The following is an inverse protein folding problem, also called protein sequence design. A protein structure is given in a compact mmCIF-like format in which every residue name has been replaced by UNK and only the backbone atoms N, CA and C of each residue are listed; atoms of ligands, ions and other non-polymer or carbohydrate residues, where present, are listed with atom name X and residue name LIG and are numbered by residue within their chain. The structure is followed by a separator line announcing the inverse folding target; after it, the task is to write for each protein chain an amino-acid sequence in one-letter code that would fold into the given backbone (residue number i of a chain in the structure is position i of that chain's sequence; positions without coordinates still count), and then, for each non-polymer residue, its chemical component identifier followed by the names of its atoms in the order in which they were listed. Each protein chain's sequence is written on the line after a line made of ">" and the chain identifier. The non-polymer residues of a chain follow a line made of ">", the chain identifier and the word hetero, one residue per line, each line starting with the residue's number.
data_IF_227307725254
#
_entry.id   IF_227307725254
#
_cell.length_a   1.000
_cell.length_b   1.000
_cell.length_c   1.000
_cell.angle_alpha   90.00
_cell.angle_beta   90.00
_cell.angle_gamma   90.00
#
_symmetry.space_group_name_H-M   'P 1'
#
loop_
_entity.id
_entity.type
_entity.pdbx_description
1 polymer ?
#
# COMPACT_ATOMS: atom_id res chain seq x y z
N UNK A 1 4.64 -6.29 15.69
CA UNK A 1 4.03 -6.52 14.83
C UNK A 1 3.37 -5.48 13.60
N UNK A 2 3.94 -4.94 12.34
CA UNK A 2 3.22 -4.14 11.23
C UNK A 2 2.21 -4.15 10.67
N UNK A 3 1.53 -3.46 10.35
CA UNK A 3 0.69 -3.90 9.19
C UNK A 3 0.94 -3.10 8.11
N UNK A 4 0.77 -3.45 7.02
CA UNK A 4 1.07 -2.51 5.60
C UNK A 4 0.00 -2.56 4.76
N UNK A 5 -0.68 -1.78 4.34
CA UNK A 5 -1.54 -1.24 2.91
C UNK A 5 -1.16 -1.00 1.36
N UNK A 6 -2.11 -1.54 0.66
CA UNK A 6 -1.98 -0.51 -0.55
C UNK A 6 -3.29 0.23 -0.78
N UNK A 7 -3.92 1.13 -0.95
CA UNK A 7 -5.23 1.72 -1.19
C UNK A 7 -5.44 1.89 -2.17
N UNK A 8 -4.73 1.85 -3.40
CA UNK A 8 -4.84 1.14 -4.74
C UNK A 8 -5.49 -0.21 -5.15
N UNK A 9 -5.04 -0.90 -4.28
CA UNK A 9 -5.40 -2.48 -5.00
C UNK A 9 -6.16 -2.94 -3.61
N UNK A 10 -6.48 -2.15 -2.45
CA UNK A 10 -7.05 -2.96 -0.78
C UNK A 10 -6.18 -4.03 -0.51
N UNK A 11 -5.06 -4.17 -1.08
CA UNK A 11 -4.39 -5.18 -0.40
C UNK A 11 -3.57 -4.93 0.66
N UNK A 12 -3.09 -6.03 1.62
CA UNK A 12 -2.93 -5.76 3.32
C UNK A 12 -2.08 -7.00 3.17
N UNK A 13 -1.05 -6.53 4.13
CA UNK A 13 0.02 -7.80 4.48
C UNK A 13 0.86 -7.12 5.70
N UNK A 14 1.68 -7.93 6.66
CA UNK A 14 2.26 -7.95 7.88
C UNK A 14 3.71 -8.15 7.78
N UNK A 15 4.31 -7.80 8.43
CA UNK A 15 5.67 -8.51 9.45
C UNK A 15 6.10 -7.88 10.74
N UNK A 16 7.49 -8.36 11.24
CA UNK A 16 7.61 -7.82 12.67
C UNK A 16 8.87 -6.70 12.50
N UNK A 17 9.28 -6.41 11.02
CA UNK A 17 9.67 -5.28 11.15
C UNK A 17 9.22 -4.33 9.81
N UNK A 18 9.45 -3.29 9.76
CA UNK A 18 8.57 -2.31 8.49
C UNK A 18 8.45 -2.62 7.18
N UNK A 19 10.25 -3.17 7.03
CA UNK A 19 10.73 -3.71 5.89
C UNK A 19 10.03 -4.48 5.61
N UNK A 20 9.95 -6.02 6.51
CA UNK A 20 8.94 -7.14 6.25
C UNK A 20 7.53 -6.48 5.62
N UNK A 21 7.12 -6.03 6.55
CA UNK A 21 5.47 -6.06 6.35
C UNK A 21 5.78 -5.18 4.57
N UNK A 22 6.12 -3.84 4.50
CA UNK A 22 6.72 -3.79 3.09
C UNK A 22 6.82 -4.57 2.44
N UNK A 23 8.07 -5.21 2.12
CA UNK A 23 8.25 -6.24 1.72
C UNK A 23 7.25 -7.25 0.75
N UNK A 24 6.63 -8.09 2.34
CA UNK A 24 5.46 -8.90 2.25
C UNK A 24 4.22 -7.97 1.41
N UNK A 25 3.88 -6.78 1.43
CA UNK A 25 2.67 -6.00 0.74
C UNK A 25 3.01 -6.47 -0.51
N UNK A 26 3.92 -5.65 -1.60
CA UNK A 26 5.08 -5.90 -2.36
C UNK A 26 4.42 -6.92 -3.12
N UNK A 27 4.80 -8.25 -2.50
CA UNK A 27 4.23 -9.38 -3.43
C UNK A 27 2.93 -10.21 -3.04
N UNK A 28 2.35 -9.28 -2.23
CA UNK A 28 1.01 -9.56 -2.03
C UNK A 28 -0.01 -8.74 -3.16
N UNK A 29 0.51 -7.73 -3.51
CA UNK A 29 0.13 -6.69 -4.61
C UNK A 29 0.36 -7.48 -5.85
N UNK A 30 1.86 -7.64 -6.15
CA UNK A 30 2.10 -8.67 -7.54
C UNK A 30 1.00 -9.73 -7.72
N UNK A 31 1.03 -10.36 -6.56
CA UNK A 31 -0.33 -11.19 -7.03
C UNK A 31 -1.55 -10.83 -7.08
N UNK A 32 -2.12 -9.48 -6.59
CA UNK A 32 -3.13 -9.60 -6.76
C UNK A 32 -3.02 -8.29 -8.35
N UNK A 33 -2.11 -8.25 -8.60
CA UNK A 33 -2.56 -7.60 -10.66
C UNK A 33 -2.30 -8.61 -11.57
N UNK A 34 -1.86 -10.12 -10.90
CA UNK A 34 -1.36 -11.22 -11.87
C UNK A 34 -2.38 -11.68 -12.07
N UNK A 35 -3.69 -12.01 -11.34
CA UNK A 35 -4.98 -12.38 -11.19
C UNK A 35 -6.22 -11.74 -11.74
N UNK A 36 -6.13 -9.74 -11.33
CA UNK A 36 -6.98 -9.47 -12.00
C UNK A 36 -6.39 -8.38 -13.17
N UNK A 37 -7.07 -7.65 -13.86
CA UNK A 37 -7.06 -6.84 -14.89
C UNK A 37 -6.57 -5.79 -13.83
N UNK A 38 -5.50 -4.65 -14.49
CA UNK A 38 -4.87 -3.78 -13.88
C UNK A 38 -6.60 -2.52 -14.05
N UNK A 39 -7.22 -2.34 -13.21
CA UNK A 39 -8.34 -1.53 -13.03
C UNK A 39 -7.80 -0.09 -13.61
N UNK A 40 -8.76 0.41 -14.66
CA UNK A 40 -8.44 1.91 -15.44
C UNK A 40 -7.85 2.92 -14.80
N UNK A 41 -6.82 2.93 -14.07
CA UNK A 41 -6.86 3.77 -12.71
C UNK A 41 -6.34 5.69 -13.10
N UNK A 42 -7.99 5.57 -13.34
CA UNK A 42 -8.69 7.34 -13.40
C UNK A 42 -7.27 7.93 -12.75
N UNK A 43 -6.75 8.95 -12.81
CA UNK A 43 -5.60 9.70 -12.47
C UNK A 43 -5.40 9.68 -11.46
N UNK A 44 -5.08 8.68 -10.28
CA UNK A 44 -4.20 8.67 -9.28
C UNK A 44 -3.55 9.88 -8.74
N UNK A 45 -4.08 10.76 -7.66
CA UNK A 45 -3.17 11.47 -7.16
C UNK A 45 -2.43 10.88 -5.80
N UNK A 46 -1.76 10.19 -5.61
CA UNK A 46 -1.10 10.71 -4.02
C UNK A 46 -0.11 11.55 -4.10
N UNK A 47 -0.17 11.90 -2.66
CA UNK A 47 0.73 12.36 -2.00
C UNK A 47 0.57 12.60 -0.49
N UNK A 48 2.32 12.81 0.34
CA UNK A 48 2.19 12.80 1.69
C UNK A 48 2.45 14.39 2.05
N UNK A 49 1.76 15.16 2.99
CA UNK A 49 2.41 16.43 3.19
C UNK A 49 2.72 16.14 4.93
N UNK A 50 3.13 17.32 5.23
CA UNK A 50 3.06 17.36 7.07
C UNK A 50 2.61 18.50 7.25
N UNK A 51 1.93 18.48 8.00
CA UNK A 51 0.71 19.65 9.00
C UNK A 51 1.07 20.24 10.02
N UNK A 52 1.36 20.91 10.74
CA UNK A 52 1.50 21.83 12.11
C UNK A 52 0.12 21.93 12.66
N UNK A 53 -0.11 21.60 13.80
CA UNK A 53 -1.11 21.84 14.52
C UNK A 53 -0.59 23.19 15.63
N UNK A 54 -1.54 24.37 15.65
CA UNK A 54 -1.19 25.52 16.31
C UNK A 54 -2.63 25.13 17.06
N UNK A 55 -1.56 25.04 18.61
CA UNK A 55 -1.95 25.30 20.34
C UNK A 55 -1.88 26.53 20.36
#
# INVERSE_FOLDING_TARGET
>A
MYVAQCPETGTVSQGYTIEEAVANLKEATELYLEELPVPEVAELLMTVFEARVHV
#
